data_IF_859897564235
#
_entry.id   IF_859897564235
#
_cell.length_a   1.000
_cell.length_b   1.000
_cell.length_c   1.000
_cell.angle_alpha   90.00
_cell.angle_beta   90.00
_cell.angle_gamma   90.00
#
_symmetry.space_group_name_H-M   'P 1'
#
loop_
_entity.id
_entity.type
_entity.pdbx_description
1 polymer ?
#
# COMPACT_ATOMS: atom_id res chain seq x y z
N UNK A 1 -40.06 11.01 -10.62
CA UNK A 1 -39.57 12.77 -9.78
C UNK A 1 -38.59 12.97 -9.02
N UNK A 2 -37.33 13.30 -9.72
CA UNK A 2 -36.22 13.21 -9.29
C UNK A 2 -36.28 14.12 -7.89
N UNK A 3 -35.31 13.96 -7.00
CA UNK A 3 -34.67 14.64 -6.05
C UNK A 3 -33.77 15.68 -5.71
N UNK A 4 -33.75 16.65 -5.83
CA UNK A 4 -32.30 17.68 -5.99
C UNK A 4 -31.79 17.70 -4.88
N UNK A 5 -30.27 17.53 -4.64
CA UNK A 5 -29.45 17.78 -3.36
C UNK A 5 -28.50 18.73 -3.59
N UNK A 6 -28.18 20.03 -2.64
CA UNK A 6 -27.63 20.86 -3.00
C UNK A 6 -26.06 20.82 -2.44
N UNK A 7 -25.02 20.07 -2.46
CA UNK A 7 -24.10 19.98 -1.99
C UNK A 7 -22.49 21.41 -2.12
N UNK A 8 -21.69 21.03 -1.40
CA UNK A 8 -20.68 21.91 -1.95
C UNK A 8 -20.16 21.76 -3.05
N UNK A 9 -19.75 23.31 -3.29
CA UNK A 9 -19.41 24.04 -4.91
C UNK A 9 -18.01 22.68 -4.83
N UNK A 10 -17.30 22.60 -3.55
CA UNK A 10 -15.95 21.81 -3.96
C UNK A 10 -15.98 20.55 -4.84
N UNK A 11 -17.58 19.63 -4.55
CA UNK A 11 -17.86 18.46 -5.03
C UNK A 11 -18.09 18.79 -6.50
N UNK A 12 -18.37 19.92 -7.31
CA UNK A 12 -18.52 20.20 -8.44
C UNK A 12 -17.81 19.74 -9.88
N UNK A 13 -18.40 18.49 -10.50
CA UNK A 13 -17.42 17.72 -11.64
C UNK A 13 -16.66 16.89 -11.14
N UNK A 14 -16.98 16.37 -10.13
CA UNK A 14 -15.91 14.91 -9.18
C UNK A 14 -17.01 14.15 -9.05
N UNK A 15 -15.89 12.44 -9.01
CA UNK A 15 -16.55 11.58 -8.90
C UNK A 15 -16.63 11.13 -7.50
N UNK A 16 -18.13 11.27 -6.61
CA UNK A 16 -18.43 11.29 -5.51
C UNK A 16 -19.07 9.60 -4.91
N UNK A 17 -18.67 9.32 -3.83
CA UNK A 17 -19.56 8.26 -2.81
C UNK A 17 -20.32 8.71 -2.02
N UNK A 18 -22.10 8.64 -2.87
CA UNK A 18 -23.29 8.70 -1.62
C UNK A 18 -23.30 7.60 -0.34
N UNK A 19 -23.82 8.34 0.25
CA UNK A 19 -23.77 7.66 1.59
C UNK A 19 -25.08 7.64 2.37
N UNK A 20 -25.88 7.05 1.39
CA UNK A 20 -27.60 7.24 1.85
C UNK A 20 -28.40 6.15 2.78
N UNK A 21 -29.23 6.59 4.15
CA UNK A 21 -29.32 5.60 4.77
C UNK A 21 -31.28 5.55 4.24
N UNK A 22 -31.26 4.43 4.63
CA UNK A 22 -32.99 3.82 3.71
C UNK A 22 -34.18 4.83 4.44
N UNK A 23 -33.58 5.33 5.57
CA UNK A 23 -34.37 5.83 6.01
C UNK A 23 -34.61 7.31 6.27
N UNK A 24 -33.33 7.58 5.85
CA UNK A 24 -32.67 8.83 6.33
C UNK A 24 -32.94 9.98 4.93
N UNK A 25 -33.73 11.30 4.96
CA UNK A 25 -34.01 12.38 4.41
C UNK A 25 -33.04 13.10 3.71
N UNK A 26 -31.67 12.45 4.29
CA UNK A 26 -30.02 13.93 4.27
C UNK A 26 -29.26 12.64 3.83
N UNK A 27 -28.44 13.26 2.34
CA UNK A 27 -27.60 12.41 1.92
C UNK A 27 -25.87 12.97 2.75
N UNK A 28 -25.23 11.88 3.23
CA UNK A 28 -23.78 12.05 3.05
C UNK A 28 -22.25 12.15 1.96
N UNK A 29 -21.66 12.65 1.75
CA UNK A 29 -21.24 12.65 0.53
C UNK A 29 -19.50 12.29 0.88
N UNK A 30 -19.03 11.42 0.75
CA UNK A 30 -17.73 10.85 0.72
C UNK A 30 -16.76 11.40 -0.29
N UNK A 31 -15.88 12.18 -0.10
CA UNK A 31 -14.86 12.50 -1.53
C UNK A 31 -13.14 12.74 -0.65
N UNK A 32 -11.94 12.30 -1.21
CA UNK A 32 -11.03 11.95 -0.30
C UNK A 32 -10.81 11.72 0.62
N UNK A 33 -11.70 10.28 1.16
CA UNK A 33 -11.55 10.01 2.30
C UNK A 33 -12.27 10.85 3.50
N UNK A 34 -12.85 11.97 2.97
CA UNK A 34 -13.53 12.65 4.16
C UNK A 34 -15.17 12.65 3.76
N UNK A 35 -16.15 12.79 5.12
CA UNK A 35 -17.43 12.70 4.97
C UNK A 35 -18.04 13.93 5.15
N UNK A 36 -18.66 14.58 3.72
CA UNK A 36 -19.02 15.83 3.80
C UNK A 36 -20.58 15.61 4.02
N UNK A 37 -21.34 16.33 4.66
CA UNK A 37 -22.58 16.69 4.49
C UNK A 37 -22.97 16.76 6.33
N UNK A 38 -24.30 16.69 6.57
CA UNK A 38 -25.82 16.12 5.78
C UNK A 38 -26.58 17.61 5.05
N UNK A 39 -26.66 16.77 3.79
CA UNK A 39 -27.08 17.40 3.01
C UNK A 39 -28.60 17.09 2.44
N UNK A 40 -29.77 17.95 2.85
CA UNK A 40 -30.93 17.99 3.09
C UNK A 40 -31.35 18.11 1.36
N UNK A 41 -32.36 17.76 0.79
CA UNK A 41 -33.08 17.11 -0.43
C UNK A 41 -33.76 19.13 -0.89
N UNK A 42 -33.48 19.48 -1.74
CA UNK A 42 -34.15 21.36 -2.19
C UNK A 42 -34.96 20.56 -2.90
N UNK A 43 -36.43 21.13 -2.00
CA UNK A 43 -38.00 20.98 -2.33
C UNK A 43 -38.80 22.62 -2.36
N UNK A 44 -38.77 22.84 -4.18
CA UNK A 44 -39.70 24.02 -3.71
C UNK A 44 -38.91 24.67 -5.33
N UNK A 45 -40.00 25.58 -6.24
CA UNK A 45 -39.42 26.54 -7.09
C UNK A 45 -38.47 27.11 -6.77
N UNK A 46 -37.44 27.63 -7.38
CA UNK A 46 -36.03 28.28 -7.12
C UNK A 46 -37.09 29.91 -7.05
N UNK A 47 -36.85 30.64 -5.99
CA UNK A 47 -37.65 31.74 -6.10
C UNK A 47 -36.81 33.05 -6.86
N UNK A 48 -37.31 33.06 -7.83
CA UNK A 48 -37.59 34.19 -9.12
C UNK A 48 -37.14 35.63 -7.93
N UNK A 49 -36.05 36.14 -8.24
CA UNK A 49 -35.40 37.21 -7.81
C UNK A 49 -34.36 37.30 -6.69
N UNK A 50 -34.15 35.87 -6.26
CA UNK A 50 -33.29 35.53 -5.25
C UNK A 50 -31.91 34.63 -6.02
N UNK A 51 -30.91 35.94 -6.53
CA UNK A 51 -29.90 35.09 -6.71
C UNK A 51 -29.14 34.88 -5.38
N UNK A 52 -29.12 33.69 -4.95
CA UNK A 52 -27.44 33.27 -4.16
C UNK A 52 -26.33 33.24 -4.91
N UNK A 53 -25.11 34.46 -4.38
CA UNK A 53 -24.16 34.01 -4.51
C UNK A 53 -23.57 32.83 -4.27
N UNK A 54 -22.72 32.38 -5.10
CA UNK A 54 -21.58 30.94 -4.75
C UNK A 54 -20.90 31.04 -3.33
N UNK A 55 -21.05 30.43 -2.48
CA UNK A 55 -20.46 30.70 -1.30
C UNK A 55 -18.89 30.27 -2.26
N UNK A 56 -17.84 30.28 -2.13
CA UNK A 56 -16.36 30.46 -2.42
C UNK A 56 -15.94 28.87 -1.73
N UNK A 57 -15.88 27.81 -2.31
CA UNK A 57 -15.29 26.58 -1.56
C UNK A 57 -13.59 26.69 -0.90
N UNK A 58 -13.35 25.88 -0.40
CA UNK A 58 -11.69 25.66 0.23
C UNK A 58 -11.21 25.76 -0.64
N UNK A 59 -11.19 25.08 -1.93
CA UNK A 59 -10.40 25.15 -3.16
C UNK A 59 -10.06 26.68 -3.38
N UNK A 60 -11.16 27.22 -3.53
CA UNK A 60 -10.99 28.83 -4.61
C UNK A 60 -10.57 29.62 -3.60
N UNK A 61 -10.97 29.25 -2.25
CA UNK A 61 -9.61 30.29 -1.22
C UNK A 61 -8.46 30.10 -0.83
N UNK A 62 -7.85 28.66 -1.07
CA UNK A 62 -6.17 28.17 -1.87
C UNK A 62 -5.76 28.89 -2.91
N UNK A 63 -6.48 28.96 -3.39
CA UNK A 63 -6.28 29.49 -5.11
C UNK A 63 -5.85 30.67 -4.81
N UNK A 64 -6.80 31.22 -4.49
CA UNK A 64 -6.45 33.15 -4.04
C UNK A 64 -5.30 33.11 -3.27
N UNK A 65 -5.11 32.17 -2.05
CA UNK A 65 -3.94 32.62 -1.60
C UNK A 65 -2.05 31.98 -2.26
N UNK A 66 -2.86 30.85 -3.26
CA UNK A 66 -1.41 30.63 -3.80
C UNK A 66 -0.98 31.79 -4.84
N UNK A 67 -2.44 32.53 -5.64
CA UNK A 67 -2.09 33.92 -6.23
C UNK A 67 -1.60 35.05 -5.26
N UNK A 68 -2.22 35.06 -4.03
CA UNK A 68 -1.38 36.23 -3.23
C UNK A 68 0.22 35.76 -3.05
N UNK A 69 0.36 34.61 -2.89
CA UNK A 69 1.75 34.36 -2.13
C UNK A 69 2.50 34.45 -3.72
N UNK A 70 2.40 33.91 -4.74
CA UNK A 70 3.02 34.00 -5.88
C UNK A 70 3.09 35.53 -5.97
N UNK A 71 2.62 36.60 -5.99
CA UNK A 71 2.99 37.80 -6.23
C UNK A 71 3.46 38.68 -5.28
N UNK A 72 3.65 38.01 -3.72
CA UNK A 72 4.42 38.40 -2.49
C UNK A 72 5.73 37.88 -3.08
N UNK A 73 6.00 36.94 -3.48
CA UNK A 73 7.78 36.10 -4.04
C UNK A 73 7.99 36.66 -5.31
N UNK A 74 7.23 37.64 -6.01
CA UNK A 74 7.72 38.40 -7.05
C UNK A 74 8.38 37.15 -8.23
N UNK A 75 8.07 36.11 -7.52
CA UNK A 75 8.51 35.00 -8.84
C UNK A 75 8.21 34.82 -9.93
N UNK A 76 9.20 35.26 -11.01
CA UNK A 76 9.00 35.34 -12.72
C UNK A 76 8.58 33.94 -12.73
N UNK A 77 7.43 33.57 -13.95
CA UNK A 77 6.98 32.25 -14.30
C UNK A 77 8.21 31.35 -14.81
N UNK A 78 9.55 31.89 -15.66
CA UNK A 78 10.10 31.50 -15.80
C UNK A 78 11.20 30.74 -15.18
N UNK A 79 11.77 31.22 -13.74
CA UNK A 79 11.97 30.56 -12.56
C UNK A 79 11.33 28.66 -12.01
N UNK A 80 10.01 28.48 -12.54
CA UNK A 80 9.56 27.78 -12.40
C UNK A 80 9.01 26.83 -13.38
N UNK A 81 9.30 27.18 -14.70
CA UNK A 81 9.39 26.53 -15.83
C UNK A 81 10.71 25.50 -16.31
N UNK A 82 11.23 25.61 -15.38
CA UNK A 82 12.74 24.72 -15.00
C UNK A 82 13.78 24.74 -16.66
N UNK A 83 13.52 26.03 -16.81
CA UNK A 83 14.66 26.26 -18.21
C UNK A 83 15.74 26.74 -17.99
N UNK A 84 16.00 27.77 -16.70
CA UNK A 84 16.77 27.93 -16.02
C UNK A 84 18.08 26.85 -15.53
N UNK A 85 18.12 25.89 -15.41
CA UNK A 85 18.78 24.58 -15.18
C UNK A 85 19.73 24.61 -16.34
N UNK A 86 20.40 25.51 -16.69
CA UNK A 86 21.92 25.00 -17.52
C UNK A 86 22.66 24.21 -17.18
N UNK A 87 22.40 22.78 -17.30
CA UNK A 87 23.41 21.42 -17.51
C UNK A 87 24.23 22.07 -17.69
N UNK A 88 25.27 22.21 -17.32
CA UNK A 88 27.17 22.51 -17.88
C UNK A 88 27.24 21.30 -18.24
N UNK A 89 27.84 21.32 -19.51
CA UNK A 89 27.83 20.17 -20.36
C UNK A 89 29.45 19.38 -19.34
N UNK A 90 28.81 18.40 -19.24
CA UNK A 90 29.76 17.66 -17.95
C UNK A 90 30.56 17.18 -19.01
N UNK A 91 31.79 17.44 -18.92
CA UNK A 91 33.50 17.07 -19.08
C UNK A 91 33.06 14.91 -19.54
N UNK A 92 33.45 14.51 -20.94
CA UNK A 92 32.51 13.38 -20.72
C UNK A 92 34.11 12.57 -21.40
N UNK A 93 35.12 13.48 -20.69
CA UNK A 93 36.13 13.57 -20.49
C UNK A 93 36.77 12.09 -19.41
N UNK A 94 35.66 12.68 -17.84
CA UNK A 94 35.87 12.38 -16.58
C UNK A 94 34.83 10.97 -16.46
N UNK A 95 35.44 9.72 -17.33
CA UNK A 95 34.90 8.59 -17.01
C UNK A 95 34.79 8.09 -15.12
N UNK A 96 33.84 8.22 -14.37
CA UNK A 96 33.70 8.34 -12.89
C UNK A 96 33.67 6.65 -12.81
N UNK A 97 34.53 6.57 -11.87
CA UNK A 97 35.00 4.83 -11.90
C UNK A 97 34.17 4.31 -11.44
N UNK A 98 33.57 3.20 -12.08
CA UNK A 98 32.41 2.72 -12.16
C UNK A 98 33.10 1.13 -11.30
N UNK A 99 32.62 1.09 -10.00
CA UNK A 99 32.56 0.02 -9.33
C UNK A 99 30.92 -1.50 -9.44
N UNK A 100 31.48 -2.05 -9.78
CA UNK A 100 30.35 -2.91 -9.45
C UNK A 100 30.12 -3.04 -7.90
N UNK A 101 28.36 -3.07 -7.31
CA UNK A 101 28.36 -3.48 -6.00
C UNK A 101 28.60 -4.67 -5.41
N UNK A 102 29.03 -5.15 -4.37
CA UNK A 102 28.80 -6.40 -4.13
C UNK A 102 27.75 -6.97 -3.48
N UNK A 103 27.41 -7.61 -3.93
CA UNK A 103 25.77 -8.35 -3.97
C UNK A 103 26.31 -9.66 -3.42
N UNK A 104 26.29 -9.87 -2.21
CA UNK A 104 26.28 -10.60 -1.25
C UNK A 104 24.93 -11.90 -1.68
N UNK A 105 25.17 -13.22 -2.10
CA UNK A 105 24.00 -14.04 -2.05
C UNK A 105 23.57 -14.17 -1.31
N UNK A 106 22.00 -13.49 -2.12
CA UNK A 106 20.70 -13.63 -1.32
C UNK A 106 20.57 -14.86 -0.83
N UNK A 107 20.43 -15.16 0.15
CA UNK A 107 19.36 -16.91 0.74
C UNK A 107 18.17 -16.28 1.08
N UNK A 108 17.07 -16.51 0.94
CA UNK A 108 15.99 -16.68 1.64
C UNK A 108 16.43 -17.10 3.25
N UNK A 109 16.19 -16.81 4.17
CA UNK A 109 16.32 -16.89 5.57
C UNK A 109 14.25 -16.82 5.95
N UNK A 110 13.86 -17.76 6.95
CA UNK A 110 12.54 -17.57 7.26
C UNK A 110 12.73 -16.76 8.47
N UNK A 111 11.70 -15.70 8.46
CA UNK A 111 11.55 -14.64 9.32
C UNK A 111 11.45 -15.14 11.13
N UNK A 112 11.06 -16.45 11.15
CA UNK A 112 10.66 -16.72 12.59
C UNK A 112 11.03 -18.44 12.50
N UNK A 113 11.47 -19.48 13.68
CA UNK A 113 11.13 -20.52 13.65
C UNK A 113 9.99 -20.73 13.63
N UNK A 114 8.95 -20.57 13.56
CA UNK A 114 7.35 -20.56 13.98
C UNK A 114 6.60 -20.60 12.51
N UNK A 115 7.36 -19.60 11.30
CA UNK A 115 7.05 -20.35 9.97
C UNK A 115 8.38 -21.16 9.32
N UNK A 116 9.11 -20.85 9.95
CA UNK A 116 10.23 -22.41 9.03
C UNK A 116 9.50 -23.77 9.37
N UNK A 117 8.71 -24.01 10.82
CA UNK A 117 7.92 -25.37 11.34
C UNK A 117 6.79 -24.86 9.91
N UNK A 118 6.08 -24.38 9.90
CA UNK A 118 4.92 -24.36 9.14
C UNK A 118 5.43 -24.62 7.69
N UNK A 119 6.60 -24.19 7.40
CA UNK A 119 7.01 -24.70 6.12
C UNK A 119 7.39 -25.73 5.87
N UNK A 120 8.37 -26.27 6.78
CA UNK A 120 8.27 -27.61 6.78
C UNK A 120 7.32 -28.58 7.18
N UNK A 121 6.36 -28.37 7.89
CA UNK A 121 5.19 -28.94 7.82
C UNK A 121 4.41 -29.34 6.80
N UNK A 122 4.14 -28.54 5.99
CA UNK A 122 3.81 -28.06 4.54
C UNK A 122 4.80 -28.92 3.17
N UNK A 123 5.71 -29.07 2.98
CA UNK A 123 6.69 -29.98 2.51
C UNK A 123 6.74 -31.33 2.77
N UNK A 124 6.76 -31.35 4.13
CA UNK A 124 6.16 -32.89 4.67
C UNK A 124 4.99 -33.66 4.24
N UNK A 125 4.31 -32.64 3.86
CA UNK A 125 2.62 -32.80 3.34
C UNK A 125 2.16 -33.74 5.00
N UNK A 126 2.57 -33.30 6.42
CA UNK A 126 2.33 -33.92 7.50
C UNK A 126 2.27 -32.60 8.85
N UNK A 127 1.29 -32.61 9.34
CA UNK A 127 1.03 -31.60 10.58
C UNK A 127 2.92 -32.07 11.48
N UNK A 128 3.55 -31.30 11.91
CA UNK A 128 4.42 -31.62 12.94
C UNK A 128 4.05 -32.57 14.06
N UNK A 129 3.04 -32.29 15.14
CA UNK A 129 2.52 -33.14 15.74
C UNK A 129 2.42 -34.40 15.56
N UNK A 130 2.79 -35.60 14.19
CA UNK A 130 2.38 -36.81 14.17
C UNK A 130 3.79 -37.10 14.34
N UNK A 131 5.11 -36.60 13.86
CA UNK A 131 6.43 -36.87 13.94
C UNK A 131 6.69 -37.70 15.28
N UNK A 132 7.27 -38.44 15.53
CA UNK A 132 8.09 -38.82 16.81
C UNK A 132 9.02 -38.27 17.09
N UNK A 133 9.51 -37.96 18.39
CA UNK A 133 9.81 -37.59 19.17
C UNK A 133 11.50 -37.14 19.12
N UNK A 134 12.10 -38.24 18.07
CA UNK A 134 13.25 -38.09 17.49
C UNK A 134 13.23 -37.25 16.35
N UNK A 135 12.42 -37.35 15.93
CA UNK A 135 11.92 -36.57 14.80
C UNK A 135 12.28 -34.76 14.75
N UNK A 136 11.01 -34.73 15.90
CA UNK A 136 11.42 -33.12 16.06
C UNK A 136 12.30 -33.14 16.90
N UNK A 137 13.13 -33.31 17.58
CA UNK A 137 14.39 -33.06 18.02
C UNK A 137 15.35 -32.93 17.38
N UNK A 138 15.28 -33.31 15.95
CA UNK A 138 16.33 -33.39 14.86
C UNK A 138 15.71 -31.83 14.11
N UNK A 139 14.27 -31.76 13.91
CA UNK A 139 13.86 -30.39 13.28
C UNK A 139 14.18 -29.29 14.05
N UNK A 140 13.53 -29.19 15.26
CA UNK A 140 14.26 -28.30 16.03
C UNK A 140 15.66 -28.07 16.11
N UNK A 141 16.73 -29.03 16.35
CA UNK A 141 18.03 -28.60 16.27
C UNK A 141 18.59 -28.20 15.47
N UNK A 142 17.94 -28.41 13.88
CA UNK A 142 18.25 -27.80 13.10
C UNK A 142 18.21 -26.30 12.73
N UNK A 143 16.72 -25.72 13.00
CA UNK A 143 16.36 -24.70 13.28
C UNK A 143 16.97 -23.61 13.68
N UNK A 144 17.53 -24.75 15.21
CA UNK A 144 18.55 -23.92 16.09
C UNK A 144 19.78 -23.51 15.08
N UNK A 145 20.74 -24.26 14.71
CA UNK A 145 22.06 -23.78 13.45
C UNK A 145 21.70 -22.74 12.88
N UNK A 146 20.50 -23.45 11.83
CA UNK A 146 19.99 -22.02 10.89
C UNK A 146 18.64 -22.05 10.70
N UNK A 147 18.44 -20.83 10.02
CA UNK A 147 17.26 -20.26 9.69
C UNK A 147 17.35 -20.29 8.20
N UNK A 148 18.58 -20.65 7.26
CA UNK A 148 18.45 -20.07 5.98
C UNK A 148 17.58 -21.26 4.91
N UNK A 149 16.58 -21.31 4.55
CA UNK A 149 15.71 -21.60 3.89
C UNK A 149 16.46 -23.18 3.34
N UNK A 150 17.13 -22.72 2.49
CA UNK A 150 17.15 -23.85 1.07
C UNK A 150 18.33 -24.99 2.09
N UNK A 151 19.35 -24.55 3.19
CA UNK A 151 19.93 -25.47 3.70
C UNK A 151 18.74 -26.23 4.98
N UNK A 152 17.70 -25.50 5.48
CA UNK A 152 17.37 -26.24 6.41
C UNK A 152 16.02 -27.41 5.70
N UNK A 153 15.49 -27.15 4.46
CA UNK A 153 15.15 -27.88 3.52
C UNK A 153 15.88 -29.01 3.06
N UNK A 154 17.13 -28.87 2.34
CA UNK A 154 17.33 -29.76 2.19
C UNK A 154 18.13 -30.34 3.16
N UNK A 155 18.30 -30.15 4.18
CA UNK A 155 18.74 -31.29 5.53
C UNK A 155 17.83 -32.27 6.04
N UNK A 156 16.74 -31.60 6.41
CA UNK A 156 15.21 -32.36 6.68
C UNK A 156 14.54 -32.98 5.29
N UNK A 157 15.13 -32.62 3.87
CA UNK A 157 14.78 -33.95 3.17
C UNK A 157 16.06 -34.90 2.95
N UNK A 158 16.99 -34.49 3.30
CA UNK A 158 17.96 -35.94 3.34
C UNK A 158 17.74 -36.28 4.57
N UNK A 159 16.94 -36.29 5.95
CA UNK A 159 16.71 -36.86 6.98
C UNK A 159 15.91 -37.98 6.83
N UNK A 160 14.85 -37.66 5.91
CA UNK A 160 13.96 -38.13 5.47
C UNK A 160 13.88 -39.26 4.52
N UNK A 161 14.84 -38.93 3.42
CA UNK A 161 15.29 -39.95 2.59
C UNK A 161 16.20 -40.80 3.73
N UNK A 162 17.00 -40.62 4.30
CA UNK A 162 17.62 -41.85 4.96
C UNK A 162 16.93 -42.83 5.62
N UNK A 163 15.88 -41.52 6.35
CA UNK A 163 15.05 -42.63 7.78
C UNK A 163 14.04 -43.57 6.58
N UNK A 164 13.78 -43.28 5.44
CA UNK A 164 12.50 -44.46 4.91
C UNK A 164 12.40 -45.87 5.45
N UNK A 165 11.31 -45.98 6.23
CA UNK A 165 11.26 -47.51 6.54
C UNK A 165 11.24 -48.52 5.40
N UNK A 166 12.02 -48.85 4.97
CA UNK A 166 11.74 -50.87 4.13
C UNK A 166 11.56 -51.39 5.34
N UNK A 167 10.55 -51.94 5.64
CA UNK A 167 10.13 -53.11 7.04
C UNK A 167 10.01 -52.60 8.31
N UNK A 168 8.78 -52.66 8.40
CA UNK A 168 8.35 -54.01 9.44
C UNK A 168 6.79 -53.18 9.38
N UNK A 169 6.07 -54.28 8.76
CA UNK A 169 4.20 -54.52 9.13
C UNK A 169 3.58 -55.31 8.83
N UNK A 170 4.42 -56.40 8.44
CA UNK A 170 3.59 -57.49 8.31
C UNK A 170 3.53 -58.68 9.44
N UNK A 171 2.69 -58.64 10.41
CA UNK A 171 2.72 -59.72 11.23
C UNK A 171 1.27 -59.08 12.19
#
# INVERSE_FOLDING_TARGET
MAITYKVDPDLAGEKVRLLWGLFDNEIYVEFEDRRLGPYAPVSGPVPLNHYRKFRRGRVAEQGDKIRQLAEQLNLPISALSGTDIVMAPGDETNALPRQPFDVPEYHPVFRSMVEARVVIAAELALPLARLGPETIGFIEQTLNETLVRDEVIARIRHYFRNNKPGEENAG
#
